data_IF_529554257685
#
_entry.id   IF_529554257685
#
_cell.length_a   1.000
_cell.length_b   1.000
_cell.length_c   1.000
_cell.angle_alpha   90.00
_cell.angle_beta   90.00
_cell.angle_gamma   90.00
#
_symmetry.space_group_name_H-M   'P 1'
#
loop_
_entity.id
_entity.type
_entity.pdbx_description
1 polymer ?
#
# COMPACT_ATOMS: atom_id res chain seq x y z
N UNK A 1 6.84 -4.92 25.78
CA UNK A 1 6.19 -4.54 24.54
C UNK A 1 6.87 -5.26 23.44
N UNK A 2 8.06 -5.29 23.77
CA UNK A 2 8.95 -5.46 22.41
C UNK A 2 9.84 -6.73 22.35
N UNK A 3 9.59 -7.69 22.41
CA UNK A 3 9.49 -9.53 22.47
C UNK A 3 9.64 -9.98 21.06
N UNK A 4 10.51 -11.12 20.60
CA UNK A 4 10.88 -11.63 19.60
C UNK A 4 9.32 -12.16 18.91
N UNK A 5 8.72 -12.98 19.67
CA UNK A 5 7.53 -12.85 19.96
C UNK A 5 6.17 -11.83 19.00
N UNK A 6 6.36 -10.84 19.59
CA UNK A 6 5.59 -9.21 19.19
C UNK A 6 6.37 -9.44 17.46
N UNK A 7 7.38 -9.31 17.21
CA UNK A 7 7.79 -8.82 15.92
C UNK A 7 7.27 -10.03 15.15
N UNK A 8 7.29 -11.12 15.58
CA UNK A 8 6.97 -11.96 15.13
C UNK A 8 5.33 -12.38 14.50
N UNK A 9 4.61 -11.80 15.64
CA UNK A 9 3.07 -11.41 14.98
C UNK A 9 2.85 -10.23 14.42
N UNK A 10 3.34 -9.38 14.45
CA UNK A 10 3.48 -8.43 13.70
C UNK A 10 3.45 -8.74 12.15
N UNK A 11 4.94 -8.86 12.48
CA UNK A 11 5.19 -9.82 10.62
C UNK A 11 3.98 -10.52 9.92
N UNK A 12 3.62 -11.74 10.68
CA UNK A 12 2.79 -12.24 10.58
C UNK A 12 1.14 -11.62 10.20
N UNK A 13 1.02 -10.85 11.07
CA UNK A 13 -0.31 -10.11 10.81
C UNK A 13 -0.50 -9.18 9.68
N UNK A 14 0.89 -8.41 9.26
CA UNK A 14 1.01 -7.29 8.06
C UNK A 14 0.98 -8.81 7.11
N UNK A 15 1.87 -9.63 6.73
CA UNK A 15 1.36 -11.05 5.85
C UNK A 15 -0.04 -11.19 5.28
N UNK A 16 -0.73 -11.35 6.25
CA UNK A 16 -2.07 -12.23 6.07
C UNK A 16 -2.56 -10.40 5.60
N UNK A 17 -2.70 -9.02 6.54
CA UNK A 17 -3.53 -8.19 6.31
C UNK A 17 -3.23 -7.84 4.98
N UNK A 18 -2.03 -7.28 4.89
CA UNK A 18 -1.61 -6.94 3.38
C UNK A 18 -2.14 -8.12 2.12
N UNK A 19 -1.68 -9.32 1.90
CA UNK A 19 -1.51 -10.45 1.61
C UNK A 19 -2.97 -10.25 0.86
N UNK A 20 -3.80 -10.74 1.71
CA UNK A 20 -5.58 -10.97 1.71
C UNK A 20 -6.00 -10.41 0.93
N UNK A 21 -6.09 -9.09 1.68
CA UNK A 21 -6.56 -7.90 1.21
C UNK A 21 -6.18 -7.28 -0.37
N UNK A 22 -5.27 -7.15 -0.99
CA UNK A 22 -4.62 -6.73 -1.91
C UNK A 22 -5.58 -8.19 -2.83
N UNK A 23 -5.17 -9.44 -2.52
CA UNK A 23 -5.42 -10.36 -3.30
C UNK A 23 -6.91 -10.36 -3.66
N UNK A 24 -8.16 -9.91 -2.75
CA UNK A 24 -9.53 -10.11 -2.53
C UNK A 24 -9.68 -8.45 -3.80
N UNK A 25 -8.94 -7.67 -3.84
CA UNK A 25 -9.64 -6.57 -4.12
C UNK A 25 -8.70 -6.80 -6.01
N UNK A 26 -7.80 -7.88 -6.03
CA UNK A 26 -7.17 -7.89 -7.56
C UNK A 26 -7.91 -8.18 -8.15
N UNK A 27 -9.60 -8.04 -8.79
CA UNK A 27 -10.43 -7.96 -10.02
C UNK A 27 -10.82 -6.57 -9.93
N UNK A 28 -10.71 -5.82 -8.98
CA UNK A 28 -11.26 -4.34 -9.46
C UNK A 28 -10.01 -3.64 -9.44
N UNK A 29 -8.58 -3.43 -9.66
CA UNK A 29 -7.43 -3.23 -9.50
C UNK A 29 -6.76 -3.38 -11.21
N UNK A 30 -7.50 -4.70 -11.43
CA UNK A 30 -7.34 -5.39 -13.00
C UNK A 30 -8.32 -4.53 -13.70
N UNK A 31 -8.96 -4.01 -13.62
CA UNK A 31 -9.96 -3.22 -14.13
C UNK A 31 -10.08 -1.40 -14.42
N UNK A 32 -9.11 -1.07 -13.08
CA UNK A 32 -8.77 0.10 -12.82
C UNK A 32 -7.60 0.16 -13.63
N UNK A 33 -6.52 -0.72 -13.97
CA UNK A 33 -5.60 -0.74 -14.99
C UNK A 33 -6.26 -1.06 -16.11
N UNK A 34 -6.63 -1.53 -16.46
CA UNK A 34 -7.37 -1.64 -18.37
C UNK A 34 -8.26 -0.29 -18.33
N UNK A 35 -8.71 0.28 -17.72
CA UNK A 35 -9.48 2.14 -17.25
C UNK A 35 -8.21 2.59 -17.74
N UNK A 36 -7.30 2.88 -17.14
CA UNK A 36 -6.13 3.44 -16.99
C UNK A 36 -4.98 3.51 -18.58
N UNK A 37 -5.05 2.43 -18.97
CA UNK A 37 -4.36 2.00 -20.31
C UNK A 37 -5.23 2.32 -21.66
N UNK A 38 -6.61 1.72 -21.62
CA UNK A 38 -7.56 2.51 -22.51
C UNK A 38 -9.30 2.85 -22.21
N UNK A 39 -8.70 4.07 -21.68
CA UNK A 39 -10.31 4.93 -21.18
C UNK A 39 -11.26 5.24 -22.28
N UNK A 40 -11.22 4.41 -23.66
CA UNK A 40 -12.04 4.83 -24.68
C UNK A 40 -12.92 3.33 -24.38
N UNK A 41 -11.93 2.69 -24.64
CA UNK A 41 -12.48 0.89 -24.13
C UNK A 41 -13.67 0.57 -22.79
N UNK A 42 -12.77 1.03 -21.68
CA UNK A 42 -13.35 0.89 -20.10
C UNK A 42 -13.73 2.18 -19.73
N UNK A 43 -14.39 2.37 -19.90
CA UNK A 43 -15.43 4.04 -19.62
C UNK A 43 -15.81 3.96 -18.66
N UNK A 44 -15.96 2.59 -17.73
CA UNK A 44 -16.85 2.86 -16.05
C UNK A 44 -16.15 1.62 -15.21
N UNK A 45 -16.10 1.50 -14.13
CA UNK A 45 -15.76 0.51 -13.35
C UNK A 45 -16.46 -0.65 -13.65
N UNK A 46 -18.62 -0.67 -13.89
CA UNK A 46 -19.30 -1.10 -13.59
C UNK A 46 -19.24 -2.07 -15.30
N UNK A 47 -18.95 -1.26 -16.53
CA UNK A 47 -18.36 -1.43 -18.05
C UNK A 47 -17.53 -2.08 -17.52
N UNK A 48 -16.15 -2.16 -17.66
CA UNK A 48 -14.97 -2.61 -17.23
C UNK A 48 -15.19 -4.24 -16.70
N UNK A 49 -16.08 -4.48 -15.61
CA UNK A 49 -16.35 -5.66 -15.14
C UNK A 49 -16.96 -6.27 -16.74
N UNK A 50 -18.13 -6.02 -16.90
CA UNK A 50 -18.79 -6.37 -18.20
C UNK A 50 -17.54 -6.39 -19.34
N UNK A 51 -16.86 -6.10 -19.75
CA UNK A 51 -15.90 -5.90 -21.10
C UNK A 51 -14.97 -6.77 -20.91
N UNK A 52 -14.44 -6.88 -19.38
CA UNK A 52 -13.22 -8.54 -19.03
C UNK A 52 -13.63 -9.39 -18.98
N UNK A 53 -15.25 -9.58 -18.17
CA UNK A 53 -16.05 -10.98 -18.80
C UNK A 53 -16.30 -11.57 -19.53
N UNK A 54 -16.49 -10.44 -20.77
CA UNK A 54 -16.82 -10.92 -21.98
C UNK A 54 -15.76 -11.48 -23.05
N UNK A 55 -14.52 -10.59 -23.05
CA UNK A 55 -13.42 -11.00 -23.50
C UNK A 55 -12.14 -12.06 -22.77
N UNK A 56 -12.11 -12.20 -21.69
CA UNK A 56 -11.42 -12.77 -20.54
C UNK A 56 -11.56 -14.14 -20.02
N UNK A 57 -12.83 -14.19 -19.80
CA UNK A 57 -14.01 -14.85 -18.93
C UNK A 57 -13.76 -14.31 -17.32
N UNK A 58 -14.61 -15.24 -16.83
CA UNK A 58 -14.30 -15.49 -14.87
C UNK A 58 -12.70 -15.54 -14.75
N UNK A 59 -11.71 -16.07 -15.11
CA UNK A 59 -10.58 -16.63 -14.91
C UNK A 59 -9.64 -14.95 -15.13
N UNK A 60 -10.19 -14.29 -15.87
CA UNK A 60 -9.43 -13.00 -16.50
C UNK A 60 -9.38 -12.26 -15.18
N UNK A 61 -10.32 -12.25 -14.16
CA UNK A 61 -10.41 -11.31 -13.19
C UNK A 61 -9.59 -11.94 -12.22
N UNK A 62 -8.32 -12.95 -12.41
CA UNK A 62 -7.55 -13.14 -11.04
C UNK A 62 -6.27 -13.29 -11.95
N UNK A 63 -6.42 -12.61 -12.99
CA UNK A 63 -4.61 -12.26 -13.88
C UNK A 63 -3.86 -11.40 -12.66
N UNK A 64 -2.94 -12.13 -12.47
CA UNK A 64 -1.89 -11.41 -11.65
C UNK A 64 -2.02 -11.39 -10.47
N UNK A 65 -2.82 -12.70 -9.55
CA UNK A 65 -3.36 -13.02 -8.27
C UNK A 65 -1.93 -13.34 -7.53
N UNK A 66 -1.29 -13.70 -8.05
CA UNK A 66 -0.10 -14.61 -7.27
C UNK A 66 1.26 -13.46 -7.27
N UNK A 67 1.42 -12.89 -8.26
CA UNK A 67 2.59 -11.48 -8.12
C UNK A 67 1.94 -10.52 -7.02
N UNK A 68 0.72 -10.16 -6.96
CA UNK A 68 -0.33 -9.64 -6.02
C UNK A 68 -0.07 -10.35 -4.35
N UNK A 69 -0.26 -11.36 -4.38
CA UNK A 69 -0.21 -12.07 -2.98
C UNK A 69 1.13 -12.09 -2.48
N UNK A 70 2.03 -12.61 -3.34
CA UNK A 70 3.31 -12.42 -2.92
C UNK A 70 4.05 -11.56 -2.64
N UNK A 71 3.69 -10.38 -3.58
CA UNK A 71 4.51 -8.82 -3.49
C UNK A 71 3.85 -7.88 -1.81
N UNK A 72 2.52 -7.72 -1.52
CA UNK A 72 2.02 -7.63 -0.70
C UNK A 72 2.10 -7.92 0.40
N UNK A 73 2.47 -9.46 0.79
CA UNK A 73 2.26 -10.53 1.42
C UNK A 73 4.14 -9.31 1.85
N UNK A 74 4.81 -9.88 1.38
CA UNK A 74 6.51 -9.47 1.52
C UNK A 74 6.58 -7.73 2.06
N UNK A 75 5.60 -7.34 1.13
CA UNK A 75 5.93 -5.89 1.60
C UNK A 75 4.82 -5.80 3.00
N UNK A 76 3.59 -6.13 3.46
CA UNK A 76 3.40 -6.24 4.69
C UNK A 76 4.28 -6.47 5.63
N UNK A 77 4.81 -7.99 5.75
CA UNK A 77 6.11 -8.47 6.67
C UNK A 77 6.87 -7.67 6.98
N UNK A 78 7.69 -6.50 5.82
CA UNK A 78 8.39 -5.51 6.18
C UNK A 78 7.84 -4.33 6.51
N UNK A 79 6.49 -4.32 5.99
CA UNK A 79 6.24 -2.99 7.11
C UNK A 79 6.30 -2.69 8.08
N UNK A 80 5.17 -3.43 8.89
CA UNK A 80 4.51 -4.21 9.76
C UNK A 80 5.86 -4.85 10.95
N UNK A 81 7.08 -5.42 10.45
CA UNK A 81 7.84 -6.16 11.51
C UNK A 81 8.68 -4.76 11.73
N UNK A 82 9.54 -4.08 10.74
CA UNK A 82 10.15 -3.31 10.43
C UNK A 82 9.63 -1.81 11.05
N UNK A 83 8.56 -1.81 10.79
CA UNK A 83 7.81 -0.29 11.79
C UNK A 83 8.00 -0.26 13.26
N UNK A 84 7.23 -1.63 13.38
CA UNK A 84 7.73 -1.69 15.32
C UNK A 84 9.28 -1.72 15.87
N UNK A 85 10.20 -1.99 15.05
CA UNK A 85 11.54 -1.85 14.83
C UNK A 85 12.10 -0.43 15.12
N UNK A 86 11.70 0.20 14.06
CA UNK A 86 12.01 1.75 13.76
C UNK A 86 11.55 2.29 15.07
N UNK A 87 10.33 2.56 15.30
CA UNK A 87 9.48 3.13 16.33
C UNK A 87 10.27 3.13 17.35
N UNK A 88 10.58 2.23 18.01
CA UNK A 88 11.40 1.55 19.11
C UNK A 88 12.84 1.90 18.74
N UNK A 89 13.53 2.10 18.30
CA UNK A 89 15.17 2.67 17.67
C UNK A 89 14.72 3.91 17.67
N UNK A 90 14.13 4.92 17.06
CA UNK A 90 14.10 6.45 17.02
C UNK A 90 13.27 6.90 18.24
N UNK A 91 12.80 5.99 19.74
CA UNK A 91 12.06 6.39 20.40
C UNK A 91 13.31 6.39 21.36
N UNK A 92 14.27 5.11 21.25
CA UNK A 92 15.06 4.98 22.15
C UNK A 92 16.52 6.14 22.06
N UNK A 93 16.68 6.68 20.68
CA UNK A 93 17.66 7.58 20.66
C UNK A 93 17.16 9.03 20.69
N UNK A 94 15.76 9.41 20.82
CA UNK A 94 15.43 10.49 21.10
C UNK A 94 15.40 10.85 23.08
N UNK A 95 15.06 9.90 23.51
CA UNK A 95 14.90 9.41 25.21
C UNK A 95 13.68 9.75 25.48
N UNK A 96 13.20 9.22 26.53
CA UNK A 96 11.35 9.49 26.95
C UNK A 96 11.47 10.70 26.98
N UNK A 97 11.70 11.79 27.67
CA UNK A 97 11.05 13.30 27.53
C UNK A 97 10.29 13.62 25.83
N UNK A 98 11.46 13.03 24.98
CA UNK A 98 11.36 13.54 23.62
C UNK A 98 10.62 12.55 22.92
N UNK A 99 10.59 11.30 23.20
CA UNK A 99 9.73 10.17 22.67
C UNK A 99 8.18 10.81 22.51
N UNK A 100 8.07 11.25 23.77
CA UNK A 100 6.44 11.47 23.56
C UNK A 100 6.23 12.47 23.28
N UNK A 101 7.15 14.38 23.42
CA UNK A 101 6.89 15.01 22.81
C UNK A 101 6.69 15.10 21.40
N UNK A 102 7.33 14.41 20.47
CA UNK A 102 7.38 14.07 19.22
C UNK A 102 7.20 12.85 18.64
N UNK A 103 6.60 12.00 19.12
CA UNK A 103 5.91 10.84 19.17
C UNK A 103 5.64 10.99 17.68
N UNK A 104 4.59 11.52 17.14
CA UNK A 104 4.15 11.30 15.78
C UNK A 104 5.31 11.76 14.37
N UNK A 105 6.41 12.87 14.46
CA UNK A 105 7.35 12.66 14.13
C UNK A 105 8.29 11.64 13.77
N UNK A 106 8.63 10.74 14.83
CA UNK A 106 9.40 9.35 15.46
C UNK A 106 8.40 8.69 14.33
N UNK A 107 7.18 8.49 14.78
CA UNK A 107 6.38 7.04 13.75
C UNK A 107 6.09 7.19 12.67
N UNK A 108 6.30 8.78 12.29
CA UNK A 108 6.32 8.86 11.06
C UNK A 108 7.61 8.46 9.92
N UNK A 109 8.59 9.09 10.58
CA UNK A 109 10.19 8.57 10.22
C UNK A 109 9.96 7.03 10.36
N UNK A 110 10.03 6.63 11.47
CA UNK A 110 9.65 5.29 11.56
C UNK A 110 8.94 4.13 10.58
N UNK A 111 7.68 4.69 9.90
CA UNK A 111 6.68 4.29 9.17
C UNK A 111 7.68 4.55 7.28
N UNK A 112 8.15 5.73 7.35
CA UNK A 112 8.68 5.91 5.99
C UNK A 112 10.19 4.72 5.78
N UNK A 113 10.90 4.87 6.70
CA UNK A 113 12.02 4.11 6.93
C UNK A 113 11.53 2.65 6.67
N UNK A 114 10.62 1.75 7.50
CA UNK A 114 9.87 0.63 6.94
C UNK A 114 9.29 0.68 5.27
N UNK A 115 8.91 1.55 4.83
CA UNK A 115 8.07 0.98 3.67
C UNK A 115 9.49 1.39 2.53
N UNK A 116 10.58 2.22 2.64
CA UNK A 116 11.62 1.99 1.93
C UNK A 116 12.04 0.44 1.76
N UNK A 117 11.78 0.13 3.37
CA UNK A 117 12.19 -1.44 2.86
C UNK A 117 11.35 -2.23 1.80
N UNK A 118 9.89 -1.94 2.72
CA UNK A 118 9.36 -2.74 2.15
C UNK A 118 8.87 -2.75 0.73
N UNK A 119 8.93 -1.64 0.20
CA UNK A 119 8.60 -1.45 -1.51
C UNK A 119 10.08 -1.80 -1.97
N UNK A 120 11.14 -1.66 -1.63
CA UNK A 120 12.60 -2.94 -1.96
C UNK A 120 12.18 -4.19 -2.48
N UNK A 121 11.03 -4.80 -1.41
CA UNK A 121 10.69 -6.39 -1.62
C UNK A 121 8.90 -6.12 -2.67
N UNK A 122 8.49 -5.01 -2.56
CA UNK A 122 7.52 -5.21 -3.93
C UNK A 122 7.60 -4.97 -4.79
N UNK A 123 8.17 -4.49 -5.22
CA UNK A 123 8.89 -3.81 -6.49
C UNK A 123 9.19 -4.85 -8.05
N UNK A 124 10.15 -6.17 -7.35
CA UNK A 124 10.21 -7.14 -8.41
C UNK A 124 8.67 -7.68 -8.68
N UNK A 125 7.70 -7.82 -7.53
CA UNK A 125 6.51 -8.81 -8.05
C UNK A 125 5.26 -7.48 -8.67
N UNK A 126 5.87 -6.82 -8.01
CA UNK A 126 4.46 -5.20 -8.98
C UNK A 126 5.00 -5.03 -10.27
N UNK A 127 6.60 -5.20 -10.52
CA UNK A 127 6.79 -5.26 -11.89
C UNK A 127 6.19 -5.78 -12.74
N UNK A 128 6.19 -7.17 -12.29
CA UNK A 128 5.55 -8.60 -13.10
C UNK A 128 4.18 -8.12 -12.84
N UNK A 129 3.44 -7.93 -12.01
CA UNK A 129 2.26 -7.56 -12.36
C UNK A 129 1.53 -6.88 -12.87
N UNK A 130 2.23 -5.81 -13.07
CA UNK A 130 1.82 -4.86 -14.03
C UNK A 130 1.94 -5.17 -15.37
N UNK A 131 2.83 -5.85 -15.52
CA UNK A 131 3.04 -6.81 -17.14
C UNK A 131 2.18 -7.83 -17.08
N UNK A 132 1.66 -8.70 -16.58
CA UNK A 132 0.89 -9.70 -16.24
C UNK A 132 -0.44 -9.26 -16.94
N UNK A 133 -0.67 -7.84 -16.25
CA UNK A 133 -1.92 -7.20 -16.16
C UNK A 133 -2.66 -6.07 -17.04
N UNK A 134 -1.23 -5.54 -18.05
CA UNK A 134 -1.46 -4.66 -18.67
C UNK A 134 -1.37 -5.33 -19.87
N UNK A 135 -0.52 -6.35 -20.17
CA UNK A 135 0.05 -6.84 -21.70
C UNK A 135 -0.61 -8.11 -22.17
N UNK A 136 -1.50 -8.01 -22.89
CA UNK A 136 -2.14 -9.52 -22.89
C UNK A 136 -0.81 -10.70 -23.77
N UNK A 137 -1.42 -11.68 -23.63
CA UNK A 137 0.05 -12.31 -24.24
C UNK A 137 1.38 -12.27 -23.32
N UNK A 138 1.59 -11.71 -22.81
CA UNK A 138 2.86 -11.24 -21.78
C UNK A 138 3.54 -12.42 -21.30
N UNK A 139 2.69 -12.72 -20.24
CA UNK A 139 2.71 -13.87 -19.16
C UNK A 139 1.15 -14.52 -18.51
N UNK A 140 1.15 -16.07 -18.16
CA UNK A 140 0.08 -15.84 -17.41
C UNK A 140 -0.22 -15.97 -15.87
N UNK A 141 0.73 -15.96 -15.29
CA UNK A 141 1.31 -15.44 -14.00
C UNK A 141 2.78 -15.04 -13.95
N UNK A 142 3.24 -14.80 -12.57
CA UNK A 142 4.52 -15.21 -11.42
C UNK A 142 5.38 -15.92 -11.85
N UNK A 143 4.69 -17.28 -12.35
CA UNK A 143 5.92 -18.26 -12.63
C UNK A 143 6.46 -18.59 -14.11
N UNK A 144 5.75 -17.93 -15.27
CA UNK A 144 6.23 -17.94 -16.52
C UNK A 144 7.02 -16.19 -16.54
N UNK A 145 5.70 -14.89 -16.26
CA UNK A 145 5.57 -13.76 -16.32
C UNK A 145 7.68 -13.59 -15.68
N UNK A 146 7.72 -13.72 -14.29
CA UNK A 146 9.32 -13.14 -13.71
C UNK A 146 10.43 -14.00 -14.65
N UNK A 147 10.73 -15.34 -15.13
CA UNK A 147 11.74 -15.27 -15.97
C UNK A 147 11.81 -14.28 -17.31
N UNK A 148 10.39 -14.15 -17.66
CA UNK A 148 10.34 -13.75 -19.01
C UNK A 148 10.61 -12.12 -19.27
N UNK A 149 10.65 -11.85 -18.02
CA UNK A 149 10.44 -10.48 -17.51
C UNK A 149 12.23 -10.17 -17.52
N UNK A 150 12.59 -10.69 -16.65
CA UNK A 150 14.31 -11.14 -16.48
C UNK A 150 15.25 -11.32 -17.77
N UNK A 151 14.19 -12.13 -18.50
CA UNK A 151 15.49 -12.40 -19.73
C UNK A 151 14.99 -10.83 -20.92
N UNK A 152 14.01 -10.47 -20.84
CA UNK A 152 13.66 -9.64 -21.55
C UNK A 152 14.35 -8.06 -21.44
N UNK A 153 14.17 -7.42 -19.86
CA UNK A 153 14.45 -6.25 -19.55
C UNK A 153 15.86 -6.38 -18.43
N UNK A 154 16.63 -7.69 -18.02
CA UNK A 154 17.48 -7.81 -17.24
C UNK A 154 16.90 -7.86 -15.89
N UNK A 155 17.66 -7.87 -14.42
CA UNK A 155 17.24 -8.39 -13.02
C UNK A 155 17.24 -6.80 -12.73
N UNK A 156 17.84 -5.57 -12.98
CA UNK A 156 18.03 -4.35 -12.72
C UNK A 156 16.62 -3.62 -13.41
N UNK A 157 15.74 -4.42 -14.40
CA UNK A 157 14.68 -3.79 -14.86
C UNK A 157 13.28 -3.54 -13.99
N UNK A 158 13.25 -4.74 -13.05
CA UNK A 158 12.30 -4.98 -12.03
C UNK A 158 12.22 -3.60 -10.63
N UNK A 159 13.39 -3.09 -11.02
CA UNK A 159 13.41 -1.69 -10.10
C UNK A 159 13.63 -0.48 -10.56
N UNK A 160 13.09 -0.50 -12.16
CA UNK A 160 13.01 0.75 -12.65
C UNK A 160 11.10 1.65 -12.18
N UNK A 161 11.12 1.08 -11.83
CA UNK A 161 9.84 1.55 -10.63
C UNK A 161 10.11 1.84 -9.12
N UNK A 162 10.73 1.76 -9.19
CA UNK A 162 11.09 1.65 -7.58
C UNK A 162 11.10 3.43 -7.03
N UNK A 163 11.53 4.55 -7.66
CA UNK A 163 11.15 5.85 -7.44
C UNK A 163 10.16 6.19 -7.36
N UNK A 164 9.22 6.23 -8.42
CA UNK A 164 7.63 6.56 -8.24
C UNK A 164 7.13 5.38 -7.43
N UNK A 165 7.41 4.45 -7.37
CA UNK A 165 6.92 3.37 -5.70
C UNK A 165 7.05 4.17 -4.98
N UNK A 166 7.77 4.39 -4.45
CA UNK A 166 8.32 5.62 -3.00
C UNK A 166 7.71 6.88 -3.29
N UNK A 167 7.40 7.41 -4.16
CA UNK A 167 6.74 8.76 -4.52
C UNK A 167 5.31 8.69 -3.50
N UNK A 168 4.86 7.45 -4.00
CA UNK A 168 3.35 7.23 -3.62
C UNK A 168 2.85 6.43 -2.28
N UNK A 169 3.64 5.66 -2.19
CA UNK A 169 3.67 4.73 -0.88
C UNK A 169 4.31 5.19 0.13
N UNK A 170 5.05 5.84 0.51
CA UNK A 170 5.82 6.59 1.66
C UNK A 170 4.66 7.62 1.94
N UNK A 171 4.33 8.46 1.05
CA UNK A 171 3.52 9.66 1.47
C UNK A 171 2.27 8.94 2.10
N UNK A 172 1.45 8.16 1.41
CA UNK A 172 0.59 7.23 1.65
C UNK A 172 0.17 6.39 3.23
N UNK A 173 1.55 6.15 3.36
CA UNK A 173 1.67 5.05 4.61
C UNK A 173 2.16 6.03 5.46
N UNK A 174 2.60 7.43 5.54
CA UNK A 174 3.38 8.59 6.63
C UNK A 174 1.31 8.54 6.93
N UNK A 175 0.82 9.16 6.07
CA UNK A 175 -0.56 9.91 6.24
C UNK A 175 -1.66 8.75 6.69
N UNK A 176 -1.70 7.52 6.75
CA UNK A 176 -2.43 6.49 7.19
C UNK A 176 -2.02 6.15 8.49
N UNK A 177 -0.57 6.04 9.09
CA UNK A 177 -0.50 5.97 10.25
C UNK A 177 -0.64 6.95 11.28
N UNK A 178 -0.17 8.72 10.84
CA UNK A 178 -0.63 9.75 11.79
C UNK A 178 -2.29 9.76 11.39
N UNK A 179 -2.99 9.62 10.89
CA UNK A 179 -4.19 9.67 10.45
C UNK A 179 -5.06 8.25 11.55
N UNK A 180 -4.62 7.52 11.46
CA UNK A 180 -4.66 6.50 12.38
C UNK A 180 -4.88 6.34 13.45
N UNK A 181 -3.65 6.90 14.19
CA UNK A 181 -3.69 7.43 15.40
C UNK A 181 -4.37 8.62 16.03
N UNK A 182 -4.55 9.17 15.42
CA UNK A 182 -4.88 10.66 15.61
C UNK A 182 -6.44 10.20 15.91
N UNK A 183 -7.17 9.42 15.01
CA UNK A 183 -8.52 9.04 14.73
C UNK A 183 -8.98 7.94 15.86
N UNK A 184 -7.87 7.16 16.25
CA UNK A 184 -8.24 6.35 17.39
C UNK A 184 -8.25 6.85 18.79
N UNK A 185 -6.93 7.48 19.14
CA UNK A 185 -6.99 8.60 20.32
C UNK A 185 -7.89 9.56 20.33
N UNK A 186 -9.05 9.50 19.06
CA UNK A 186 -9.93 11.01 19.18
C UNK A 186 -11.08 9.60 19.72
N UNK A 187 -11.07 8.79 19.43
CA UNK A 187 -12.35 7.73 19.60
C UNK A 187 -12.63 7.42 21.37
N UNK A 188 -11.27 6.88 21.32
CA UNK A 188 -11.10 6.15 22.89
C UNK A 188 -11.26 7.71 23.52
N UNK A 189 -11.03 9.40 23.33
CA UNK A 189 -11.14 10.48 24.52
C UNK A 189 -12.58 10.52 24.21
N UNK A 190 -13.30 10.73 22.99
CA UNK A 190 -14.74 11.22 22.71
C UNK A 190 -16.27 10.20 22.51
N UNK A 191 -15.60 9.00 22.24
CA UNK A 191 -16.73 7.80 22.24
C UNK A 191 -16.87 6.60 23.08
N UNK A 192 -15.63 6.57 23.65
CA UNK A 192 -15.50 5.30 25.02
C UNK A 192 -15.25 5.61 26.17
N UNK A 193 -15.93 5.64 27.28
CA UNK A 193 -16.15 6.31 28.54
C UNK A 193 -15.20 5.40 29.54
N UNK A 194 -14.32 4.01 28.88
CA UNK A 194 -13.57 3.55 29.89
C UNK A 194 -12.28 3.46 29.10
N UNK A 195 -11.19 3.13 29.86
CA UNK A 195 -9.62 2.90 29.67
C UNK A 195 -10.17 1.78 28.59
N UNK A 196 -8.59 1.83 27.69
CA UNK A 196 -8.74 0.45 26.78
C UNK A 196 -8.45 -0.75 27.32
N UNK A 197 -8.15 -0.75 28.50
CA UNK A 197 -7.58 -2.06 29.60
C UNK A 197 -9.03 -2.52 29.97
N UNK A 198 -9.67 -1.81 30.10
CA UNK A 198 -11.17 -2.77 30.58
C UNK A 198 -12.35 -3.24 29.51
N UNK A 199 -11.76 -2.88 28.34
CA UNK A 199 -12.78 -3.22 27.26
C UNK A 199 -12.86 -4.45 26.70
N UNK A 200 -13.65 -5.36 26.39
CA UNK A 200 -13.60 -6.55 25.63
C UNK A 200 -13.02 -6.20 24.60
N UNK A 201 -12.87 -8.13 24.09
CA UNK A 201 -11.39 -7.71 22.69
C UNK A 201 -12.48 -7.56 21.48
N UNK A 202 -13.49 -8.18 21.58
CA UNK A 202 -14.51 -8.03 20.40
C UNK A 202 -14.72 -6.20 20.42
N UNK A 203 -15.06 -5.41 21.66
CA UNK A 203 -15.22 -3.83 20.82
C UNK A 203 -13.84 -3.40 21.00
N UNK A 204 -12.58 -3.55 21.58
CA UNK A 204 -11.49 -3.29 20.95
C UNK A 204 -10.84 -3.55 19.39
N UNK A 205 -11.51 -4.55 19.13
CA UNK A 205 -11.85 -4.61 17.98
C UNK A 205 -12.44 -4.06 16.76
N UNK A 206 -13.49 -3.96 17.06
CA UNK A 206 -14.68 -2.78 16.51
C UNK A 206 -14.14 -1.56 16.28
N UNK A 207 -13.67 -1.25 17.13
CA UNK A 207 -13.44 0.21 17.61
C UNK A 207 -11.85 0.36 16.59
N UNK A 208 -10.85 -0.42 16.65
CA UNK A 208 -9.26 -0.58 15.45
C UNK A 208 -10.43 -0.94 14.06
N UNK A 209 -11.12 -1.33 13.61
CA UNK A 209 -11.81 -1.99 12.58
C UNK A 209 -12.60 -0.20 11.92
N UNK A 210 -13.41 0.22 12.92
CA UNK A 210 -14.38 1.63 12.52
C UNK A 210 -12.77 2.74 12.48
N UNK A 211 -11.77 2.79 13.08
CA UNK A 211 -10.59 4.03 13.46
C UNK A 211 -9.84 3.83 11.91
N UNK A 212 -9.59 2.56 11.75
CA UNK A 212 -9.15 2.32 10.03
C UNK A 212 -9.75 2.38 9.14
N UNK A 213 -11.43 2.28 9.01
CA UNK A 213 -12.01 3.15 8.26
C UNK A 213 -12.20 3.86 7.81
N UNK A 214 -12.66 5.01 8.80
CA UNK A 214 -12.03 6.26 8.88
C UNK A 214 -10.82 7.05 8.95
N UNK A 215 -9.69 6.73 8.99
CA UNK A 215 -8.43 6.74 8.66
C UNK A 215 -8.22 6.72 7.46
N UNK A 216 -8.85 5.10 6.88
CA UNK A 216 -8.85 5.36 5.26
C UNK A 216 -9.26 6.29 4.23
N UNK A 217 -10.88 6.47 4.84
CA UNK A 217 -11.48 7.20 3.99
C UNK A 217 -10.75 9.30 3.93
N UNK A 218 -10.51 9.42 5.16
CA UNK A 218 -9.53 10.62 5.57
C UNK A 218 -8.15 10.46 4.43
N UNK A 219 -7.32 9.54 5.01
CA UNK A 219 -6.45 9.49 3.94
C UNK A 219 -6.53 9.67 2.16
N UNK A 220 -7.75 9.14 2.05
CA UNK A 220 -8.08 8.81 0.38
C UNK A 220 -7.97 10.37 0.18
N UNK A 221 -9.06 11.00 0.80
CA UNK A 221 -9.59 12.47 0.46
C UNK A 221 -7.66 13.36 0.83
N UNK A 222 -6.57 13.47 1.78
CA UNK A 222 -6.15 13.98 1.83
C UNK A 222 -4.89 13.40 0.84
N UNK A 223 -4.60 12.48 0.21
CA UNK A 223 -3.82 11.93 -0.50
C UNK A 223 -4.17 12.32 -2.17
N UNK A 224 -5.60 12.18 -2.07
CA UNK A 224 -5.80 12.30 -3.70
C UNK A 224 -5.35 13.75 -4.49
N UNK A 225 -4.83 15.02 -4.03
CA UNK A 225 -3.89 15.83 -5.00
C UNK A 225 -2.68 15.47 -5.17
N UNK A 226 -2.18 14.95 -4.12
CA UNK A 226 -1.00 14.24 -4.04
C UNK A 226 -0.38 12.83 -4.89
N UNK A 227 -1.46 12.31 -4.69
CA UNK A 227 -1.99 11.11 -5.49
C UNK A 227 -2.04 11.26 -6.90
N UNK A 228 -2.87 12.28 -7.34
CA UNK A 228 -2.54 12.92 -9.04
C UNK A 228 -1.75 13.69 -9.37
N UNK A 229 -0.70 14.56 -8.19
CA UNK A 229 0.54 15.07 -8.77
C UNK A 229 1.59 14.50 -9.29
N UNK A 230 1.68 13.03 -8.63
CA UNK A 230 2.88 11.88 -8.79
C UNK A 230 2.54 11.45 -9.85
N UNK A 231 1.11 10.70 -10.15
CA UNK A 231 0.89 10.12 -11.24
C UNK A 231 0.96 10.69 -12.64
N UNK A 232 0.68 12.49 -12.27
CA UNK A 232 0.91 13.20 -13.79
C UNK A 232 2.04 13.15 -13.86
N UNK A 233 3.03 13.28 -12.86
CA UNK A 233 5.00 13.74 -13.12
C UNK A 233 5.31 11.97 -13.26
N UNK A 234 4.33 11.15 -13.48
CA UNK A 234 5.10 9.76 -13.96
C UNK A 234 4.67 9.60 -15.20
N UNK A 235 3.88 10.06 -16.32
CA UNK A 235 2.98 9.87 -17.45
C UNK A 235 3.82 11.50 -18.15
N UNK A 236 4.25 12.20 -17.34
CA UNK A 236 4.73 13.23 -18.30
C UNK A 236 6.48 12.85 -18.47
N UNK A 237 6.66 12.49 -19.66
CA UNK A 237 8.19 12.63 -20.13
C UNK A 237 9.02 13.70 -19.60
N UNK A 238 9.62 14.53 -18.56
CA UNK A 238 10.12 15.31 -18.55
C UNK A 238 9.18 16.92 -17.47
N UNK A 239 8.07 16.42 -17.16
CA UNK A 239 7.86 17.62 -16.49
C UNK A 239 7.95 17.79 -15.31
N UNK A 240 8.59 19.45 -14.84
CA UNK A 240 8.83 19.77 -13.14
C UNK A 240 7.52 20.07 -12.67
N UNK A 241 7.65 19.94 -11.09
CA UNK A 241 6.75 20.74 -10.12
C UNK A 241 5.94 21.79 -10.82
N UNK A 242 6.96 23.11 -11.55
CA UNK A 242 6.27 23.97 -12.10
C UNK A 242 5.26 23.97 -13.31
N UNK A 243 5.13 22.85 -13.93
CA UNK A 243 4.75 22.97 -15.54
C UNK A 243 2.69 22.50 -14.00
N UNK A 244 2.52 22.61 -13.29
CA UNK A 244 1.51 22.40 -12.97
C UNK A 244 0.81 22.99 -12.51
N UNK A 245 1.45 24.95 -12.74
CA UNK A 245 0.92 25.67 -12.26
C UNK A 245 0.03 26.64 -13.02
N UNK A 246 0.01 25.56 -14.85
CA UNK A 246 -0.31 26.30 -15.83
C UNK A 246 -1.82 26.01 -16.33
N UNK A 247 -2.63 24.79 -15.29
CA UNK A 247 -3.50 24.19 -15.92
C UNK A 247 -4.45 24.09 -15.19
N UNK A 248 -4.52 25.10 -13.61
CA UNK A 248 -5.91 25.31 -13.11
C UNK A 248 -6.97 26.28 -14.15
#
# INVERSE_FOLDING_TARGET
MHSPAYYAACTAGGILSCGLTHTAVTPLDLVKCNMQIDPLKYKSVTSGFGVLLKEQGVRGFFRGWAPTLLGYSAQGACKMGFYEFFKKYYSDIAGPEYASKYKTLIYLAGSASAEVIADVALCPFEAVKVRVQTQPGFARGLSDGFPKFVKSEGALGLYKGIVPLWGRQIPYTMMKFASFETIVELMYKHAIPRPKDECSKSLQLGVSFAGGYVAGVFCALVSHPADNLVSFLNNAKGATVGDVSCKS
#
